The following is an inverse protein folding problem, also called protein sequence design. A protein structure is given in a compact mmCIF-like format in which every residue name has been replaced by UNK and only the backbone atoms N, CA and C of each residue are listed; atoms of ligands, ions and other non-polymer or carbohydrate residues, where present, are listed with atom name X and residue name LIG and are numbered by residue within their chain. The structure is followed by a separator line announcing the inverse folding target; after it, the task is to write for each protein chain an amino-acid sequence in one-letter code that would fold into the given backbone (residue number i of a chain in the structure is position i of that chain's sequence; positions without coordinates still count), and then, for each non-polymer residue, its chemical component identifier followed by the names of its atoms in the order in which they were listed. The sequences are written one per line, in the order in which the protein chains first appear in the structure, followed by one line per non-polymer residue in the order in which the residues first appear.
data_IF_834284307299
#
_entry.id   IF_834284307299
#
_cell.length_a   1.000
_cell.length_b   1.000
_cell.length_c   1.000
_cell.angle_alpha   90.00
_cell.angle_beta   90.00
_cell.angle_gamma   90.00
#
_symmetry.space_group_name_H-M   'P 1'
#
loop_
_entity.id
_entity.type
_entity.pdbx_description
1 polymer ?
#
# COMPACT_ATOMS: atom_id res chain seq x y z
N UNK A 1 3.62 -8.87 -3.45
CA UNK A 1 4.68 -9.40 -2.51
C UNK A 1 5.01 -8.18 -1.69
N UNK A 2 4.45 -8.46 -0.18
CA UNK A 2 4.75 -7.49 0.51
C UNK A 2 6.51 -8.00 1.04
N UNK A 3 7.93 -7.02 0.07
CA UNK A 3 8.99 -7.24 0.76
C UNK A 3 9.03 -6.14 1.90
N UNK A 4 9.04 -7.22 3.55
CA UNK A 4 9.99 -6.66 4.18
C UNK A 4 11.28 -7.30 3.88
N UNK A 5 12.39 -6.13 4.60
CA UNK A 5 13.23 -5.83 4.38
C UNK A 5 14.29 -7.53 5.27
N UNK A 6 14.99 -8.11 4.77
CA UNK A 6 15.66 -9.43 5.57
C UNK A 6 16.86 -8.49 6.57
N UNK A 7 16.17 -7.85 7.83
CA UNK A 7 16.99 -7.66 8.94
C UNK A 7 16.31 -6.96 9.76
N UNK A 8 15.77 -7.39 10.84
CA UNK A 8 15.28 -6.87 12.50
C UNK A 8 13.94 -7.15 12.69
N UNK A 9 13.19 -8.05 13.13
CA UNK A 9 12.53 -8.34 13.71
C UNK A 9 10.92 -8.54 12.92
N UNK A 10 10.34 -9.53 13.25
CA UNK A 10 8.59 -9.24 12.67
C UNK A 10 8.19 -8.31 13.64
N UNK A 11 7.51 -7.80 13.03
CA UNK A 11 6.78 -6.28 13.60
C UNK A 11 5.68 -7.14 14.59
N UNK A 12 5.75 -6.78 15.79
CA UNK A 12 4.94 -6.59 16.61
C UNK A 12 3.88 -5.95 16.40
N UNK A 13 4.05 -5.05 15.60
CA UNK A 13 2.68 -4.85 14.57
C UNK A 13 2.29 -5.68 13.89
N UNK A 14 1.67 -6.64 14.09
CA UNK A 14 0.79 -7.33 13.20
C UNK A 14 -0.29 -6.46 11.82
N UNK A 15 0.24 -6.16 10.89
CA UNK A 15 -1.00 -5.35 10.00
C UNK A 15 -1.51 -6.12 8.84
N UNK A 16 -2.47 -6.30 8.30
CA UNK A 16 -3.21 -7.51 7.08
C UNK A 16 -3.73 -6.11 6.10
N UNK A 17 -2.82 -6.31 4.69
CA UNK A 17 -3.47 -5.27 4.18
C UNK A 17 -4.22 -6.33 2.93
N UNK A 18 -5.23 -5.74 2.63
CA UNK A 18 -6.60 -5.82 1.87
C UNK A 18 -6.43 -5.00 0.31
N UNK A 19 -6.47 -5.93 -0.67
CA UNK A 19 -6.32 -5.00 -1.84
C UNK A 19 -7.76 -5.39 -2.55
N UNK A 20 -8.41 -4.45 -2.94
CA UNK A 20 -9.36 -4.73 -4.12
C UNK A 20 -9.69 -3.95 -5.06
N UNK A 21 -10.02 -4.41 -6.26
CA UNK A 21 -10.52 -3.42 -7.58
C UNK A 21 -11.92 -3.33 -7.00
N UNK A 22 -12.66 -2.11 -7.38
CA UNK A 22 -13.79 -1.49 -6.72
C UNK A 22 -14.53 -1.05 -7.94
N UNK A 23 -13.79 -1.06 -9.24
CA UNK A 23 -14.20 -0.50 -10.67
C UNK A 23 -13.42 -0.53 -12.16
N UNK A 24 -13.33 -0.80 -12.68
CA UNK A 24 -12.91 -1.11 -14.19
C UNK A 24 -13.45 -0.48 -15.45
N UNK A 25 -12.52 0.28 -15.99
CA UNK A 25 -13.03 0.25 -17.02
C UNK A 25 -12.15 0.44 -18.32
N UNK A 26 -12.46 0.53 -20.07
CA UNK A 26 -11.62 1.12 -21.13
C UNK A 26 -10.71 1.86 -20.61
N UNK A 27 -9.31 1.62 -20.40
CA UNK A 27 -8.07 2.75 -19.98
C UNK A 27 -7.68 3.07 -18.71
N UNK A 28 -8.29 2.11 -17.52
CA UNK A 28 -8.32 2.86 -16.24
C UNK A 28 -8.83 1.68 -14.92
N UNK A 29 -8.91 1.51 -13.81
CA UNK A 29 -8.95 1.10 -13.08
C UNK A 29 -9.63 2.28 -11.87
N UNK A 30 -10.07 1.73 -10.87
CA UNK A 30 -10.03 1.76 -9.23
C UNK A 30 -9.70 0.71 -8.52
N UNK A 31 -8.90 1.05 -7.76
CA UNK A 31 -8.24 0.00 -6.24
C UNK A 31 -8.31 0.54 -5.25
N UNK A 32 -8.61 -0.63 -3.99
CA UNK A 32 -8.75 0.09 -3.03
C UNK A 32 -7.89 -0.90 -1.96
N UNK A 33 -7.17 0.34 -1.27
CA UNK A 33 -6.06 -0.81 -0.37
C UNK A 33 -6.79 -0.44 0.78
N UNK A 34 -6.77 -1.15 1.66
CA UNK A 34 -7.14 -1.06 3.34
C UNK A 34 -6.14 -1.89 4.11
N UNK A 35 -5.59 -1.13 4.85
CA UNK A 35 -4.69 -1.18 6.01
C UNK A 35 -5.42 -1.58 7.05
N UNK A 36 -5.26 -2.68 7.78
CA UNK A 36 -5.78 -3.15 9.73
C UNK A 36 -4.50 -3.59 10.35
N UNK A 37 -4.18 -2.61 11.58
CA UNK A 37 -3.38 -3.05 12.25
C UNK A 37 -3.84 -4.13 13.38
N UNK A 38 -3.54 -5.34 13.38
CA UNK A 38 -4.37 -6.54 13.85
C UNK A 38 -3.72 -6.94 15.46
N UNK A 39 -2.35 -5.99 15.44
CA UNK A 39 -1.75 -6.14 16.93
C UNK A 39 -2.17 -5.23 17.74
N UNK A 40 -1.51 -5.33 19.23
CA UNK A 40 -2.40 -4.24 20.24
C UNK A 40 -1.41 -3.05 20.52
N UNK A 41 -0.66 -2.67 19.90
CA UNK A 41 0.32 -1.66 19.90
C UNK A 41 -0.44 -0.70 18.75
N UNK A 42 -0.47 0.40 18.91
CA UNK A 42 -0.35 1.45 17.65
C UNK A 42 0.44 1.81 16.83
N UNK A 43 0.12 1.30 15.69
CA UNK A 43 1.26 0.93 14.02
C UNK A 43 1.43 2.84 13.77
N UNK A 44 2.58 3.46 13.96
CA UNK A 44 3.03 4.32 13.28
C UNK A 44 4.37 5.10 12.98
N UNK A 45 4.77 5.90 12.32
CA UNK A 45 4.36 6.33 11.38
C UNK A 45 4.57 4.72 10.17
N UNK A 46 3.39 4.39 9.28
CA UNK A 46 3.47 3.39 8.36
C UNK A 46 3.85 3.68 6.81
N UNK A 47 5.07 2.74 6.57
CA UNK A 47 4.40 3.45 4.83
C UNK A 47 4.33 1.41 4.64
N UNK A 48 3.18 1.92 3.34
CA UNK A 48 3.13 0.55 2.38
C UNK A 48 3.64 0.89 1.04
N UNK A 49 4.81 -0.35 0.87
CA UNK A 49 5.66 -0.61 -0.39
C UNK A 49 4.78 -1.76 -1.08
N UNK A 50 4.41 -1.48 -2.40
CA UNK A 50 4.29 -2.14 -3.05
C UNK A 50 4.86 -1.72 -4.69
N UNK A 51 4.69 -2.77 -5.62
CA UNK A 51 5.06 -2.48 -6.90
C UNK A 51 3.52 -3.36 -8.07
N UNK A 52 3.75 -2.42 -8.91
CA UNK A 52 3.17 -2.52 -10.35
C UNK A 52 3.74 -3.70 -10.97
N UNK A 53 3.28 -4.68 -11.64
CA UNK A 53 3.55 -5.69 -12.48
C UNK A 53 3.51 -5.13 -13.80
N UNK A 54 2.36 -4.28 -14.07
CA UNK A 54 1.99 -4.53 -15.83
C UNK A 54 2.45 -2.52 -16.24
N UNK A 55 3.48 -1.99 -15.84
CA UNK A 55 3.61 -0.53 -15.89
C UNK A 55 2.05 0.42 -15.56
N UNK A 56 0.84 0.16 -14.64
CA UNK A 56 0.29 1.09 -14.26
C UNK A 56 0.97 2.13 -13.11
N UNK A 57 0.10 2.98 -13.60
CA UNK A 57 0.70 4.61 -12.56
C UNK A 57 -0.28 5.19 -12.14
N UNK A 58 -0.40 5.36 -11.13
CA UNK A 58 -1.15 6.24 -9.75
C UNK A 58 -1.63 7.63 -10.20
N UNK A 59 -2.84 7.83 -10.79
CA UNK A 59 -3.07 8.80 -11.00
C UNK A 59 -3.77 9.67 -10.32
N UNK A 60 -4.55 9.44 -9.24
CA UNK A 60 -5.39 10.21 -8.31
C UNK A 60 -5.03 9.14 -6.81
N UNK A 61 -4.94 9.34 -5.77
CA UNK A 61 -5.13 8.91 -4.79
C UNK A 61 -5.86 9.37 -3.58
N UNK A 62 -6.66 8.93 -2.46
CA UNK A 62 -7.46 9.39 -1.80
C UNK A 62 -7.11 8.72 -0.08
N UNK A 63 -6.93 8.87 0.92
CA UNK A 63 -6.64 8.54 2.20
C UNK A 63 -5.53 8.23 2.68
N UNK A 64 -4.43 8.72 1.76
CA UNK A 64 -2.69 8.86 1.82
C UNK A 64 -2.14 9.43 0.63
N UNK A 65 -0.65 9.50 0.77
CA UNK A 65 -0.07 9.92 -0.02
C UNK A 65 1.14 9.05 -0.73
N UNK A 66 0.69 8.75 -2.15
CA UNK A 66 1.38 7.95 -2.76
C UNK A 66 2.53 8.79 -3.49
N UNK A 67 3.59 8.09 -3.68
CA UNK A 67 4.99 8.42 -4.21
C UNK A 67 5.32 7.31 -5.21
N UNK A 68 5.15 7.41 -6.73
CA UNK A 68 6.09 6.14 -7.57
C UNK A 68 7.16 6.63 -8.39
N UNK A 69 7.46 5.66 -8.64
CA UNK A 69 9.10 5.49 -9.44
C UNK A 69 8.74 4.43 -10.53
N UNK A 70 8.68 4.96 -11.25
CA UNK A 70 8.29 3.46 -12.58
C UNK A 70 7.36 2.45 -11.71
N UNK A 71 7.61 1.24 -11.21
CA UNK A 71 7.06 0.02 -10.75
C UNK A 71 6.44 0.28 -9.55
N UNK A 72 7.32 0.83 -8.85
CA UNK A 72 7.46 0.54 -7.02
C UNK A 72 6.74 1.83 -6.70
N UNK A 73 6.02 1.54 -6.01
CA UNK A 73 5.05 2.62 -5.26
C UNK A 73 5.20 2.98 -3.53
N UNK A 74 5.40 3.51 -2.93
CA UNK A 74 5.18 4.38 -1.27
C UNK A 74 3.91 5.03 -1.24
N UNK A 75 3.35 4.00 0.09
CA UNK A 75 2.49 4.64 0.58
C UNK A 75 2.04 5.26 1.90
N UNK A 76 2.68 6.98 2.12
CA UNK A 76 2.15 7.03 3.57
C UNK A 76 0.09 7.58 3.97
N UNK A 77 0.45 6.90 5.12
CA UNK A 77 -0.96 7.85 5.68
C UNK A 77 -1.06 9.37 5.50
N UNK A 78 -2.52 9.63 4.78
CA UNK A 78 -3.07 11.28 5.15
C UNK A 78 -2.48 11.69 6.46
N UNK A 79 -2.23 12.97 6.14
CA UNK A 79 -1.98 13.86 7.18
C UNK A 79 -3.23 13.80 8.31
#
# INVERSE_FOLDING_TARGET
EVTTDEGGGTPDASCSVGYRVVGEWPGGFQGEIAVRNTGSAAVGPWTLAFSFADGQSITNMWGGTATQDAGAVSVAPAP
#
